data_IF_648050063090
#
_entry.id   IF_648050063090
#
_cell.length_a   1.000
_cell.length_b   1.000
_cell.length_c   1.000
_cell.angle_alpha   90.00
_cell.angle_beta   90.00
_cell.angle_gamma   90.00
#
_symmetry.space_group_name_H-M   'P 1'
#
loop_
_entity.id
_entity.type
_entity.pdbx_description
1 polymer ?
#
# COMPACT_ATOMS: atom_id res chain seq x y z
N UNK A 1 -1.15 -6.44 13.38
CA UNK A 1 -1.56 -4.92 12.42
C UNK A 1 -0.74 -3.87 13.70
N UNK A 2 0.34 -3.17 13.89
CA UNK A 2 1.01 -2.44 14.02
C UNK A 2 0.61 -1.13 15.10
N UNK A 3 0.81 -1.09 16.22
CA UNK A 3 -0.13 -0.03 17.37
C UNK A 3 0.28 1.48 16.20
N UNK A 4 0.09 1.99 16.41
CA UNK A 4 0.11 3.85 16.13
C UNK A 4 -0.26 4.38 17.39
N UNK A 5 1.01 5.10 17.01
CA UNK A 5 1.15 6.24 18.64
C UNK A 5 1.20 7.68 17.88
N UNK A 6 0.32 8.12 18.62
CA UNK A 6 0.15 9.33 18.19
C UNK A 6 0.34 10.75 18.89
N UNK A 7 1.68 11.19 18.47
CA UNK A 7 2.00 12.89 19.09
C UNK A 7 1.70 13.46 18.43
N UNK A 8 1.72 15.14 19.57
CA UNK A 8 0.88 16.38 19.32
C UNK A 8 1.00 16.51 17.94
N UNK A 9 2.97 16.05 16.71
CA UNK A 9 2.82 16.64 15.71
C UNK A 9 2.32 15.11 14.36
N UNK A 10 2.66 13.96 15.09
CA UNK A 10 2.29 13.17 13.82
C UNK A 10 1.63 11.97 14.51
N UNK A 11 1.08 11.08 13.46
CA UNK A 11 0.78 9.24 13.55
C UNK A 11 2.26 8.69 13.33
N UNK A 12 2.67 7.75 14.46
CA UNK A 12 4.17 6.86 14.26
C UNK A 12 3.54 5.53 13.93
N UNK A 13 4.59 5.29 13.50
CA UNK A 13 4.44 3.37 13.67
C UNK A 13 6.53 3.21 14.24
N UNK A 14 5.95 1.73 15.03
CA UNK A 14 7.22 1.35 15.07
C UNK A 14 8.40 1.17 13.74
N UNK A 15 9.46 1.53 13.18
CA UNK A 15 10.32 1.16 11.93
C UNK A 15 10.66 -0.41 11.79
N UNK A 16 10.05 -0.74 10.83
CA UNK A 16 10.38 -2.20 10.24
C UNK A 16 11.89 -2.69 10.00
N UNK A 17 11.70 -3.64 10.49
CA UNK A 17 12.63 -4.37 10.73
C UNK A 17 13.27 -5.04 9.58
N UNK A 18 14.87 -5.30 8.93
CA UNK A 18 15.19 -6.03 7.70
C UNK A 18 14.51 -7.47 7.65
N UNK A 19 14.12 -8.18 6.69
CA UNK A 19 13.49 -9.49 6.55
C UNK A 19 12.32 -9.52 6.92
N UNK A 20 11.48 -8.26 7.80
CA UNK A 20 10.47 -8.04 8.29
C UNK A 20 9.40 -8.26 7.28
N UNK A 21 8.38 -8.37 7.01
CA UNK A 21 7.43 -8.39 5.42
C UNK A 21 6.13 -7.77 6.47
N UNK A 22 6.51 -6.99 4.89
CA UNK A 22 5.44 -5.79 4.98
C UNK A 22 4.34 -5.04 3.93
N UNK A 23 3.23 -5.22 4.57
CA UNK A 23 1.60 -5.31 3.76
C UNK A 23 1.33 -3.73 5.06
N UNK A 24 0.16 -3.08 3.89
CA UNK A 24 -0.53 -2.20 4.46
C UNK A 24 -2.16 -2.85 3.96
N UNK A 25 -3.26 -2.51 4.71
CA UNK A 25 -4.68 -2.84 4.83
C UNK A 25 -5.44 -1.40 4.82
N UNK A 26 -6.10 -1.56 3.36
CA UNK A 26 -6.52 -0.56 3.19
C UNK A 26 -8.26 -1.45 2.96
N UNK A 27 -9.12 -0.20 4.03
CA UNK A 27 -10.66 -0.76 4.93
C UNK A 27 -11.75 0.60 4.72
N UNK A 28 -12.27 0.52 3.96
CA UNK A 28 -13.75 1.89 4.04
C UNK A 28 -14.44 0.82 5.38
N UNK A 29 -14.56 2.00 6.32
CA UNK A 29 -15.37 1.39 7.30
C UNK A 29 -16.71 2.01 7.52
N UNK A 30 -17.01 2.95 6.53
CA UNK A 30 -18.58 3.53 6.15
C UNK A 30 -19.05 2.16 4.85
N UNK A 31 -20.46 1.97 4.99
CA UNK A 31 -20.86 1.34 3.85
C UNK A 31 -21.70 2.54 2.98
N UNK A 32 -21.43 3.37 2.64
CA UNK A 32 -21.92 4.20 2.22
C UNK A 32 -21.80 4.06 0.59
N UNK A 33 -23.27 4.51 -0.42
CA UNK A 33 -22.66 3.97 -1.66
C UNK A 33 -21.69 4.75 -2.42
N UNK A 34 -21.36 4.18 -3.92
CA UNK A 34 -20.15 5.27 -4.54
C UNK A 34 -19.26 4.47 -4.49
N UNK A 35 -17.94 4.91 -5.04
CA UNK A 35 -16.44 4.84 -5.01
C UNK A 35 -15.99 5.76 -4.50
N UNK A 36 -14.75 4.79 -3.18
CA UNK A 36 -13.65 5.79 -3.11
C UNK A 36 -12.21 5.36 -3.88
N UNK A 37 -11.37 6.40 -4.47
CA UNK A 37 -10.47 6.04 -4.78
C UNK A 37 -8.98 6.72 -3.92
N UNK A 38 -8.35 6.25 -3.69
CA UNK A 38 -7.31 6.04 -2.41
C UNK A 38 -5.94 5.78 -3.19
N UNK A 39 -5.36 7.21 -2.79
CA UNK A 39 -3.54 7.19 -3.29
C UNK A 39 -3.02 6.73 -2.10
N UNK A 40 -2.21 5.64 -2.42
CA UNK A 40 -1.29 5.32 -1.22
C UNK A 40 0.03 5.06 -1.75
N UNK A 41 0.96 5.84 -0.88
CA UNK A 41 2.19 5.92 -0.97
C UNK A 41 2.96 5.84 -0.43
N UNK A 42 4.19 5.17 -0.72
CA UNK A 42 4.93 5.02 0.50
C UNK A 42 6.50 5.94 0.07
N UNK A 43 7.16 6.52 1.06
CA UNK A 43 7.89 7.39 0.72
C UNK A 43 8.25 8.28 -0.36
N UNK A 44 6.86 8.58 -0.60
CA UNK A 44 6.87 9.66 -1.79
C UNK A 44 5.88 8.75 -3.02
N UNK A 45 6.15 7.96 -3.27
CA UNK A 45 6.30 6.86 -4.59
C UNK A 45 4.50 6.01 -4.50
N UNK A 46 3.46 6.14 -5.15
CA UNK A 46 2.71 5.57 -5.49
C UNK A 46 2.54 4.09 -5.23
N UNK A 47 2.30 3.45 -4.52
CA UNK A 47 1.86 2.12 -4.75
C UNK A 47 1.39 1.51 -6.11
N UNK A 48 0.58 2.77 -6.64
CA UNK A 48 0.55 1.68 -8.02
C UNK A 48 1.81 3.03 -9.27
N UNK A 49 1.77 1.50 -9.95
CA UNK A 49 2.59 2.33 -11.24
C UNK A 49 4.05 3.22 -10.90
N UNK A 50 4.19 3.06 -9.56
CA UNK A 50 5.76 4.19 -8.89
C UNK A 50 5.21 5.29 -9.08
N UNK A 51 4.46 6.01 -8.94
CA UNK A 51 4.04 7.69 -9.46
C UNK A 51 4.65 8.23 -8.41
N UNK A 52 5.37 9.64 -8.73
CA UNK A 52 5.73 10.69 -7.84
C UNK A 52 5.09 11.64 -8.69
N UNK A 53 3.30 11.58 -8.99
CA UNK A 53 2.45 12.93 -9.29
C UNK A 53 1.73 13.42 -8.22
N UNK A 54 1.37 14.40 -8.33
CA UNK A 54 -0.14 15.02 -7.38
C UNK A 54 -0.91 13.96 -7.41
N UNK A 55 -1.56 14.31 -6.22
CA UNK A 55 -2.26 13.05 -5.33
C UNK A 55 -3.44 12.57 -6.95
N UNK A 56 -3.88 14.02 -7.37
CA UNK A 56 -5.07 14.10 -8.15
C UNK A 56 -4.51 13.12 -9.43
N UNK A 57 -3.65 13.62 -9.99
CA UNK A 57 -3.52 12.79 -11.06
C UNK A 57 -2.47 11.44 -10.91
N UNK A 58 -2.48 10.69 -9.48
CA UNK A 58 -1.90 9.25 -9.52
C UNK A 58 -2.86 8.13 -9.58
N UNK A 59 -2.89 6.98 -9.71
CA UNK A 59 -3.65 6.14 -10.05
C UNK A 59 -4.01 6.17 -8.29
N UNK A 60 -4.84 5.35 -8.82
CA UNK A 60 -5.89 5.07 -7.30
C UNK A 60 -6.35 3.90 -7.15
N UNK A 61 -6.23 3.54 -5.50
CA UNK A 61 -7.34 1.95 -5.30
C UNK A 61 -8.26 2.39 -5.24
N UNK A 62 -9.34 1.17 -5.71
CA UNK A 62 -10.55 1.58 -5.47
C UNK A 62 -11.48 0.84 -4.12
N UNK A 63 -12.01 1.34 -3.63
CA UNK A 63 -13.17 1.10 -2.51
C UNK A 63 -14.52 1.64 -2.23
N UNK A 64 -15.32 0.17 -2.42
CA UNK A 64 -16.68 0.75 -2.79
C UNK A 64 -17.70 -0.19 -2.07
N UNK A 65 -18.84 -0.11 -1.59
CA UNK A 65 -19.65 -0.97 -1.04
C UNK A 65 -19.57 -2.22 -1.05
N UNK A 66 -19.17 -3.09 -2.19
CA UNK A 66 -18.81 -4.37 -2.66
C UNK A 66 -17.17 -4.64 -2.25
N UNK A 67 -16.64 -4.12 -2.45
CA UNK A 67 -15.25 -3.95 -2.65
C UNK A 67 -14.10 -2.84 -1.19
N UNK A 68 -15.15 -3.33 0.01
CA UNK A 68 -14.76 -2.43 0.88
C UNK A 68 -12.80 -2.14 1.22
N UNK A 69 -12.29 -3.19 1.07
CA UNK A 69 -11.23 -3.24 1.78
C UNK A 69 -10.21 -4.22 0.71
N UNK A 70 -8.76 -4.16 0.78
CA UNK A 70 -7.57 -5.03 0.42
C UNK A 70 -6.20 -5.08 1.19
N UNK A 71 -5.33 -5.75 0.71
CA UNK A 71 -4.17 -5.81 1.21
C UNK A 71 -3.13 -5.86 0.11
N UNK A 72 -2.18 -4.23 0.45
CA UNK A 72 -1.37 -4.06 -0.58
C UNK A 72 0.30 -4.72 0.04
N UNK A 73 0.53 -5.00 -0.95
CA UNK A 73 2.22 -6.16 -0.73
C UNK A 73 3.04 -5.00 -1.24
N UNK A 74 2.91 -4.65 -1.77
CA UNK A 74 3.95 -4.12 -2.81
C UNK A 74 3.58 -3.01 -3.34
N UNK A 75 4.37 -2.25 -4.84
CA UNK A 75 4.56 -1.87 -5.67
C UNK A 75 3.85 -2.66 -6.85
N UNK A 76 2.32 -2.17 -7.48
CA UNK A 76 1.65 -3.02 -8.32
C UNK A 76 1.65 -2.23 -10.10
N UNK A 77 2.09 -3.24 -11.24
CA UNK A 77 2.30 -2.37 -12.44
C UNK A 77 0.70 -2.71 -13.16
N UNK A 78 0.20 -1.71 -13.33
CA UNK A 78 -1.34 -1.97 -14.39
C UNK A 78 -1.37 -2.44 -15.25
N UNK A 79 0.10 -2.30 -16.03
CA UNK A 79 0.58 -3.16 -17.72
C UNK A 79 0.88 -4.18 -17.88
N UNK A 80 1.12 -4.95 -16.58
CA UNK A 80 1.67 -6.02 -16.65
C UNK A 80 1.66 -7.05 -15.58
N UNK A 81 0.45 -6.74 -14.64
CA UNK A 81 -0.34 -7.48 -13.50
C UNK A 81 0.91 -8.19 -12.26
N UNK A 82 2.16 -7.40 -12.87
CA UNK A 82 3.52 -7.35 -11.16
C UNK A 82 3.42 -6.62 -10.10
N UNK A 83 3.96 -7.24 -9.80
CA UNK A 83 4.14 -6.58 -8.03
C UNK A 83 5.73 -6.63 -7.55
N UNK A 84 6.38 -5.38 -7.20
CA UNK A 84 7.37 -5.54 -6.40
C UNK A 84 6.97 -5.79 -5.35
N UNK A 85 6.93 -6.71 -4.50
CA UNK A 85 6.87 -6.86 -3.01
C UNK A 85 7.74 -5.85 -2.06
N UNK A 86 7.08 -5.32 -1.15
CA UNK A 86 7.75 -4.96 0.10
C UNK A 86 8.79 -5.51 0.54
N UNK A 87 9.90 -5.02 0.57
CA UNK A 87 10.93 -5.37 1.60
C UNK A 87 11.50 -3.72 2.52
N UNK A 88 12.22 -4.19 3.22
CA UNK A 88 12.48 -3.54 4.53
C UNK A 88 14.14 -3.30 3.73
N UNK A 89 14.66 -1.78 3.59
CA UNK A 89 16.20 -1.99 3.49
C UNK A 89 17.06 -2.16 4.44
N UNK A 90 18.41 -2.31 4.76
CA UNK A 90 18.93 -2.22 5.28
C UNK A 90 19.40 -0.86 5.93
N UNK A 91 20.38 -0.97 7.51
CA UNK A 91 20.47 0.49 7.86
C UNK A 91 21.14 1.36 7.05
N UNK A 92 22.25 0.73 6.13
CA UNK A 92 23.29 1.18 5.39
C UNK A 92 22.39 1.43 4.34
N UNK A 93 21.54 0.77 3.34
CA UNK A 93 20.67 1.02 2.10
C UNK A 93 19.98 2.22 2.46
N UNK A 94 19.46 2.31 3.83
CA UNK A 94 18.41 3.08 4.18
C UNK A 94 18.81 4.62 3.96
N UNK A 95 20.07 4.77 4.85
CA UNK A 95 20.90 6.06 4.51
C UNK A 95 21.30 6.31 3.32
N UNK A 96 21.38 5.48 2.90
CA UNK A 96 22.13 5.79 1.08
C UNK A 96 20.71 6.29 0.56
N UNK A 97 19.90 6.13 0.24
CA UNK A 97 18.47 5.94 -0.18
C UNK A 97 18.10 6.97 0.44
N UNK A 98 17.87 7.38 1.39
CA UNK A 98 16.84 8.13 1.88
C UNK A 98 17.16 9.58 1.34
N UNK A 99 18.39 9.88 0.52
CA UNK A 99 18.61 11.78 0.14
C UNK A 99 17.60 11.42 -1.09
N UNK A 100 17.10 10.31 -1.67
CA UNK A 100 16.42 10.29 -2.66
C UNK A 100 14.75 10.58 -3.15
N UNK A 101 14.81 9.87 -1.76
CA UNK A 101 12.92 10.31 -1.36
C UNK A 101 12.94 11.76 -0.37
N UNK A 102 13.90 12.50 0.16
CA UNK A 102 14.10 13.69 0.45
C UNK A 102 12.51 13.90 1.77
N UNK A 103 12.22 14.99 1.95
CA UNK A 103 11.43 14.99 2.83
C UNK A 103 10.03 13.64 3.07
N UNK A 104 9.79 12.98 1.85
CA UNK A 104 8.88 11.89 2.32
C UNK A 104 9.41 10.25 2.71
N UNK A 105 11.11 10.41 2.86
CA UNK A 105 11.19 8.92 3.27
C UNK A 105 10.72 8.95 4.79
N UNK A 106 10.57 8.00 4.77
CA UNK A 106 9.71 7.32 6.28
C UNK A 106 8.57 7.32 6.23
N UNK A 107 7.90 7.73 5.33
CA UNK A 107 6.46 8.58 5.12
C UNK A 107 5.76 6.45 4.34
N UNK A 108 4.41 6.51 4.95
CA UNK A 108 3.07 6.05 4.23
C UNK A 108 1.91 7.44 4.48
N UNK A 109 1.77 7.38 3.16
CA UNK A 109 1.05 8.72 2.84
C UNK A 109 -0.82 8.20 2.19
N UNK A 110 -1.74 8.58 2.59
CA UNK A 110 -3.08 8.22 1.97
C UNK A 110 -3.95 9.43 1.53
N UNK A 111 -4.58 9.46 0.47
CA UNK A 111 -5.42 10.88 0.18
C UNK A 111 -6.74 9.88 -0.55
N UNK A 112 -7.55 10.28 0.21
CA UNK A 112 -8.71 9.66 -0.62
C UNK A 112 -9.82 10.86 -1.01
N UNK A 113 -10.05 10.22 -2.12
CA UNK A 113 -11.26 11.03 -3.41
C UNK A 113 -12.47 10.67 -3.13
N UNK A 114 -13.08 11.23 -3.69
CA UNK A 114 -14.72 10.62 -3.81
C UNK A 114 -15.13 10.62 -5.58
N UNK A 115 -15.58 9.81 -5.77
CA UNK A 115 -16.07 9.40 -6.98
C UNK A 115 -16.99 10.45 -7.56
N UNK A 116 -16.87 11.58 -8.91
CA UNK A 116 -17.98 12.19 -9.22
C UNK A 116 -19.24 11.48 -9.53
N UNK A 117 -20.48 12.30 -9.27
CA UNK A 117 -21.67 11.26 -9.58
C UNK A 117 -21.77 11.91 -10.99
N UNK A 118 -22.11 10.64 -11.90
CA UNK A 118 -22.67 10.59 -13.07
C UNK A 118 -23.97 11.95 -13.17
N UNK A 119 -23.98 12.67 -13.49
CA UNK A 119 -25.13 13.38 -13.84
C UNK A 119 -25.95 12.99 -14.68
N UNK A 120 -26.94 11.83 -15.01
CA UNK A 120 -27.98 11.57 -16.04
C UNK A 120 -28.27 12.64 -16.96
N UNK A 121 -28.24 13.52 -16.52
CA UNK A 121 -28.89 14.50 -17.67
C UNK A 121 -27.09 14.65 -18.52
N UNK A 122 -26.12 14.52 -18.15
CA UNK A 122 -25.02 14.94 -19.69
C UNK A 122 -24.89 13.26 -20.17
N UNK A 123 -25.43 13.05 -21.34
CA UNK A 123 -25.49 11.90 -21.65
C UNK A 123 -24.06 11.11 -21.84
N UNK A 124 -23.02 11.46 -21.31
CA UNK A 124 -21.66 10.68 -20.56
C UNK A 124 -22.16 9.50 -19.79
N UNK A 125 -22.98 8.59 -19.82
CA UNK A 125 -23.03 7.29 -19.29
C UNK A 125 -21.85 6.73 -19.79
N UNK A 126 -20.93 6.47 -19.04
CA UNK A 126 -19.92 5.58 -19.23
C UNK A 126 -20.45 4.04 -18.49
N UNK A 127 -20.73 3.85 -19.96
CA UNK A 127 -21.44 2.30 -19.96
C UNK A 127 -20.60 1.34 -19.52
N UNK A 128 -20.82 0.38 -18.58
CA UNK A 128 -19.88 -0.45 -17.97
C UNK A 128 -19.87 -1.59 -18.75
N UNK A 129 -20.71 -1.82 -20.10
CA UNK A 129 -20.57 -3.21 -20.82
C UNK A 129 -19.31 -3.65 -21.42
N UNK A 130 -18.74 -2.53 -21.51
CA UNK A 130 -17.52 -3.12 -23.05
C UNK A 130 -16.66 -3.92 -21.81
N UNK A 131 -17.25 -4.96 -21.16
CA UNK A 131 -16.02 -6.31 -21.37
C UNK A 131 -16.66 -7.42 -22.02
N UNK A 132 -15.78 -7.79 -22.95
CA UNK A 132 -15.48 -8.91 -23.71
C UNK A 132 -15.53 -10.36 -22.79
N UNK A 133 -16.41 -10.78 -22.44
CA UNK A 133 -16.76 -11.75 -22.06
C UNK A 133 -15.51 -12.80 -21.22
N UNK A 134 -14.74 -12.71 -20.35
CA UNK A 134 -13.94 -13.12 -19.68
C UNK A 134 -14.31 -13.75 -18.72
N UNK A 135 -14.90 -15.29 -18.49
CA UNK A 135 -15.80 -15.48 -17.21
C UNK A 135 -14.45 -15.24 -15.74
N UNK A 136 -15.64 -15.38 -14.84
CA UNK A 136 -15.50 -15.31 -13.21
C UNK A 136 -14.05 -15.50 -12.92
N UNK A 137 -13.17 -14.50 -12.45
CA UNK A 137 -12.23 -14.48 -11.21
C UNK A 137 -11.85 -14.00 -10.07
N UNK A 138 -12.73 -15.04 -9.34
CA UNK A 138 -12.48 -14.36 -8.06
C UNK A 138 -10.88 -14.50 -7.42
N UNK A 139 -10.35 -13.16 -6.74
CA UNK A 139 -9.33 -13.49 -5.91
C UNK A 139 -8.99 -11.99 -5.49
N UNK A 140 -9.15 -11.59 -4.14
CA UNK A 140 -8.80 -11.27 -3.28
C UNK A 140 -8.00 -12.04 -2.21
N UNK A 141 -6.81 -12.02 -2.39
CA UNK A 141 -5.88 -13.06 -2.51
C UNK A 141 -5.86 -12.86 -0.62
N UNK A 142 -6.23 -13.66 0.34
CA UNK A 142 -5.65 -14.17 1.36
C UNK A 142 -4.02 -14.19 1.53
N UNK A 143 -3.38 -13.27 2.50
CA UNK A 143 -2.45 -13.51 2.16
C UNK A 143 -2.10 -14.92 3.11
N UNK A 144 -1.42 -15.60 2.67
CA UNK A 144 -0.77 -16.44 2.59
C UNK A 144 0.53 -16.71 3.98
N UNK A 145 -0.24 -17.15 5.09
CA UNK A 145 0.23 -17.38 5.92
C UNK A 145 1.41 -18.65 5.88
N UNK A 146 2.38 -18.78 6.34
CA UNK A 146 3.10 -19.74 6.26
C UNK A 146 2.41 -21.19 5.97
N UNK A 147 2.78 -21.88 4.97
CA UNK A 147 2.51 -23.25 4.67
C UNK A 147 2.93 -24.33 5.70
N UNK A 148 4.48 -23.88 5.95
CA UNK A 148 5.16 -24.29 6.65
C UNK A 148 4.79 -24.48 8.32
N UNK A 149 4.12 -25.68 9.18
CA UNK A 149 4.23 -26.14 10.05
C UNK A 149 5.55 -25.82 10.79
N UNK A 150 5.74 -24.98 11.38
CA UNK A 150 7.63 -25.13 11.99
C UNK A 150 7.79 -26.42 12.72
N UNK A 151 8.55 -27.54 12.59
CA UNK A 151 8.92 -29.06 13.37
C UNK A 151 9.02 -28.69 14.39
N UNK A 152 9.11 -27.46 15.29
CA UNK A 152 9.29 -27.22 16.84
C UNK A 152 9.42 -26.20 17.15
N UNK A 153 8.30 -25.93 18.16
CA UNK A 153 8.25 -24.49 19.10
C UNK A 153 9.19 -23.66 19.22
N UNK A 154 10.27 -24.28 18.98
CA UNK A 154 11.75 -23.28 19.12
C UNK A 154 12.20 -22.61 17.66
N UNK A 155 12.03 -23.74 16.70
CA UNK A 155 12.39 -22.94 15.30
C UNK A 155 10.70 -21.44 15.23
N UNK A 156 9.49 -22.27 15.58
CA UNK A 156 8.56 -20.96 15.46
C UNK A 156 8.89 -20.07 16.44
N UNK A 157 9.59 -19.86 17.65
CA UNK A 157 10.07 -18.90 18.37
C UNK A 157 10.79 -18.24 17.82
N UNK A 158 11.85 -18.91 16.96
CA UNK A 158 13.41 -18.04 16.62
C UNK A 158 12.54 -17.17 15.15
N UNK A 159 11.52 -18.22 14.15
CA UNK A 159 10.88 -17.08 13.50
C UNK A 159 9.92 -16.16 13.61
N UNK A 160 9.53 -16.22 14.87
CA UNK A 160 9.03 -14.94 15.28
C UNK A 160 9.67 -13.63 16.16
N UNK A 161 10.33 -14.40 17.19
CA UNK A 161 11.51 -13.41 16.70
C UNK A 161 12.54 -12.58 16.22
N UNK A 162 12.80 -13.08 14.85
CA UNK A 162 13.50 -12.92 13.76
C UNK A 162 15.22 -12.55 14.25
N UNK A 163 15.84 -13.48 14.97
CA UNK A 163 16.78 -13.04 15.54
C UNK A 163 18.48 -13.80 14.67
N UNK A 164 18.37 -13.31 14.02
CA UNK A 164 20.07 -13.53 13.44
C UNK A 164 20.69 -12.27 13.48
N UNK A 165 21.93 -11.90 14.18
CA UNK A 165 23.06 -10.65 14.70
C UNK A 165 23.03 -10.10 13.97
N UNK A 166 23.16 -10.24 12.47
CA UNK A 166 22.54 -9.08 11.76
C UNK A 166 21.37 -8.17 11.13
N UNK A 167 20.53 -8.83 11.76
CA UNK A 167 18.79 -8.70 11.28
C UNK A 167 17.75 -7.68 12.38
N UNK A 168 19.02 -6.99 13.49
CA UNK A 168 18.48 -5.84 14.09
C UNK A 168 18.29 -4.48 12.98
N UNK A 169 18.69 -4.47 11.84
CA UNK A 169 18.94 -3.70 11.40
C UNK A 169 17.02 -2.77 11.12
N UNK A 170 17.12 -1.98 11.11
CA UNK A 170 15.73 -1.19 10.68
C UNK A 170 16.19 -0.27 9.59
N UNK A 171 15.12 0.16 9.03
CA UNK A 171 15.12 0.61 7.70
C UNK A 171 13.52 1.10 6.74
N UNK A 172 14.45 2.05 5.57
CA UNK A 172 13.02 2.30 4.78
C UNK A 172 12.29 1.23 3.74
N UNK A 173 10.94 1.27 3.57
CA UNK A 173 10.36 -0.02 3.05
C UNK A 173 10.82 0.84 1.64
N UNK A 174 11.38 -0.60 0.31
CA UNK A 174 11.71 -0.54 -0.86
C UNK A 174 11.00 -1.51 -1.11
N UNK A 175 10.67 -1.90 -3.06
CA UNK A 175 11.05 -2.60 -3.80
C UNK A 175 11.65 -4.15 -3.70
N UNK A 176 10.83 -4.92 -3.63
CA UNK A 176 11.80 -6.28 -3.15
C UNK A 176 11.27 -7.19 -4.15
N UNK A 177 11.13 -8.73 -4.04
CA UNK A 177 10.86 -9.58 -5.36
C UNK A 177 9.80 -9.76 -6.13
N UNK A 178 10.07 -9.25 -6.92
CA UNK A 178 9.39 -9.08 -8.24
C UNK A 178 7.76 -10.60 -8.46
N UNK A 179 6.87 -10.29 -8.43
CA UNK A 179 5.93 -11.85 -8.54
C UNK A 179 4.69 -11.17 -9.23
N UNK A 180 4.17 -12.06 -10.02
CA UNK A 180 2.64 -12.13 -10.62
C UNK A 180 1.63 -12.15 -9.51
N UNK A 181 1.02 -10.89 -9.74
CA UNK A 181 -0.46 -10.69 -9.44
C UNK A 181 -0.95 -9.59 -9.79
N UNK A 182 -2.24 -10.42 -10.49
CA UNK A 182 -3.66 -9.51 -11.46
C UNK A 182 -4.31 -8.58 -10.77
N UNK A 183 -4.67 -7.68 -11.60
CA UNK A 183 -5.06 -6.19 -10.66
C UNK A 183 -6.30 -6.03 -11.90
N UNK A 184 -8.44 -6.24 -11.09
CA UNK A 184 -8.89 -5.48 -12.05
C UNK A 184 -9.19 -3.97 -11.46
N UNK A 185 -9.19 -3.13 -13.09
CA UNK A 185 -8.79 -1.97 -13.46
C UNK A 185 -10.02 -1.63 -13.62
N UNK A 186 -10.68 -0.72 -13.16
CA UNK A 186 -11.80 0.07 -13.27
C UNK A 186 -11.73 1.95 -13.67
N UNK A 187 -12.29 2.43 -14.46
CA UNK A 187 -12.53 3.94 -14.79
C UNK A 187 -13.41 4.50 -13.97
N UNK A 188 -12.87 5.59 -13.62
CA UNK A 188 -13.44 6.87 -12.79
C UNK A 188 -13.24 7.98 -12.89
N UNK A 189 -14.00 8.89 -12.89
CA UNK A 189 -14.00 10.69 -12.91
C UNK A 189 -14.18 11.02 -11.52
N UNK A 190 -12.88 11.04 -10.62
CA UNK A 190 -12.69 11.64 -9.33
C UNK A 190 -12.75 12.86 -8.85
N UNK A 191 -13.63 13.64 -8.24
CA UNK A 191 -13.74 14.76 -7.62
C UNK A 191 -11.96 15.49 -7.09
N UNK A 192 -12.34 16.72 -7.49
CA UNK A 192 -11.07 17.15 -7.62
C UNK A 192 -10.32 17.56 -5.62
N UNK A 193 -11.25 17.71 -4.79
CA UNK A 193 -11.05 17.60 -3.70
C UNK A 193 -11.20 16.87 -3.08
N UNK A 194 -9.71 16.19 -2.28
CA UNK A 194 -9.71 15.05 -1.43
C UNK A 194 -10.50 15.11 -0.44
N UNK A 195 -11.76 14.10 0.51
CA UNK A 195 -12.30 14.03 1.44
C UNK A 195 -11.33 13.75 2.71
N UNK A 196 -10.25 13.25 2.53
CA UNK A 196 -8.81 12.39 3.59
C UNK A 196 -7.75 12.55 3.40
N UNK A 197 -6.82 12.90 4.22
CA UNK A 197 -5.54 12.54 3.99
C UNK A 197 -4.80 12.41 5.56
N UNK A 198 -4.23 11.50 5.21
CA UNK A 198 -3.30 10.88 6.29
C UNK A 198 -1.80 10.71 6.04
N UNK A 199 -1.06 11.01 7.23
CA UNK A 199 0.00 10.36 6.90
C UNK A 199 0.81 9.90 8.39
N UNK A 200 1.31 8.77 7.53
CA UNK A 200 2.05 8.07 9.25
C UNK A 200 3.49 7.95 8.48
N UNK A 201 4.40 8.35 9.98
CA UNK A 201 5.71 7.95 10.20
C UNK A 201 6.41 6.96 10.76
N UNK A 202 7.09 6.37 9.72
CA UNK A 202 8.20 4.68 10.36
C UNK A 202 9.15 4.93 10.47
N UNK A 203 10.09 5.75 9.53
CA UNK A 203 11.47 5.77 9.49
C UNK A 203 12.05 7.87 9.61
N UNK A 204 12.74 7.84 10.76
CA UNK A 204 12.99 9.13 10.75
C UNK A 204 15.23 8.92 11.00
N UNK A 205 15.37 9.67 9.50
CA UNK A 205 16.97 9.63 9.13
C UNK A 205 17.73 10.06 10.40
N UNK A 206 17.19 11.22 10.90
CA UNK A 206 17.71 11.55 12.31
C UNK A 206 17.98 10.64 13.21
N UNK A 207 17.35 10.05 13.29
CA UNK A 207 17.25 8.85 14.95
C UNK A 207 17.33 7.43 14.45
N UNK A 208 18.51 7.31 13.51
CA UNK A 208 19.63 6.24 13.60
C UNK A 208 20.74 6.89 12.82
N UNK A 209 21.64 7.43 13.84
CA UNK A 209 22.58 8.11 13.94
C UNK A 209 23.93 6.82 12.92
#
# INVERSE_FOLDING_TARGET
PVELEFTEDAARIPEPRTGQKVSMRLERTDRQPGALGVVLKVNGVNTLNRERLPDLDCSKWVLSAERPGGVISGFHFTKSDEVEQFRVASTEESQQLAMNYGADVGTISMVVFQQQAVNEASGDAIDPLAIDEAPDLMAILKADFPEETPPTADALRSALRGESPDTLTRGIILEGTRRRLPLDIQRFRWHPEPIMSAVIRYYDPASNP
#
